data_IF_362226253203
#
_entry.id   IF_362226253203
#
_cell.length_a   1.000
_cell.length_b   1.000
_cell.length_c   1.000
_cell.angle_alpha   90.00
_cell.angle_beta   90.00
_cell.angle_gamma   90.00
#
_symmetry.space_group_name_H-M   'P 1'
#
loop_
_entity.id
_entity.type
_entity.pdbx_description
1 polymer ?
#
# COMPACT_ATOMS: atom_id res chain seq x y z
N UNK A 1 12.96 16.66 5.79
CA UNK A 1 13.64 15.96 6.16
C UNK A 1 13.06 14.30 6.78
N UNK A 2 13.59 12.89 6.22
CA UNK A 2 12.81 12.12 6.06
C UNK A 2 12.65 12.09 7.86
N UNK A 3 11.69 11.51 8.31
CA UNK A 3 11.62 11.61 9.57
C UNK A 3 12.36 10.37 10.34
N UNK A 4 13.25 10.39 11.60
CA UNK A 4 13.73 9.53 12.03
C UNK A 4 13.81 8.70 12.51
N UNK A 5 12.38 7.96 12.81
CA UNK A 5 11.09 6.88 12.54
C UNK A 5 11.65 5.86 11.09
N UNK A 6 11.59 6.84 10.12
CA UNK A 6 11.53 6.13 8.85
C UNK A 6 13.09 5.78 8.44
N UNK A 7 13.93 6.42 8.98
CA UNK A 7 15.34 6.09 8.64
C UNK A 7 15.67 4.52 9.69
N UNK A 8 15.05 4.60 10.86
CA UNK A 8 15.17 3.40 11.93
C UNK A 8 14.46 2.11 11.41
N UNK A 9 13.17 3.20 10.49
CA UNK A 9 12.80 1.59 10.11
C UNK A 9 12.83 0.67 9.07
N UNK A 10 14.18 1.75 8.01
CA UNK A 10 14.56 1.21 6.64
C UNK A 10 15.85 0.30 7.27
N UNK A 11 16.69 0.98 8.33
CA UNK A 11 17.87 0.29 9.22
C UNK A 11 16.64 -1.26 9.43
N UNK A 12 16.27 -1.40 9.98
CA UNK A 12 15.52 -2.51 10.71
C UNK A 12 15.24 -3.32 9.59
N UNK A 13 14.25 -2.96 8.23
CA UNK A 13 14.65 -3.78 7.18
C UNK A 13 15.45 -4.82 6.74
N UNK A 14 16.36 -3.94 6.38
CA UNK A 14 17.43 -3.86 6.34
C UNK A 14 18.42 -5.41 6.97
N UNK A 15 18.03 -5.24 8.32
CA UNK A 15 18.40 -6.12 9.13
C UNK A 15 17.64 -8.13 9.09
N UNK A 16 16.78 -7.48 8.94
CA UNK A 16 15.62 -8.21 8.99
C UNK A 16 15.77 -9.12 7.43
N UNK A 17 16.14 -8.71 6.77
CA UNK A 17 15.60 -9.30 5.45
C UNK A 17 17.07 -9.91 4.32
N UNK A 18 18.28 -8.67 4.97
CA UNK A 18 19.44 -9.70 4.09
C UNK A 18 20.22 -10.15 5.43
N UNK A 19 19.48 -10.56 6.40
CA UNK A 19 20.88 -11.87 7.46
C UNK A 19 21.24 -13.07 6.76
N UNK A 20 20.13 -13.21 6.16
CA UNK A 20 20.56 -14.91 4.93
C UNK A 20 20.27 -14.17 3.53
N UNK A 21 20.36 -13.02 3.00
CA UNK A 21 20.04 -12.83 1.44
C UNK A 21 21.31 -12.04 1.01
N UNK A 22 22.02 -12.25 -0.10
CA UNK A 22 22.95 -11.26 -0.69
C UNK A 22 21.75 -10.26 -1.45
N UNK A 23 22.27 -8.84 -1.24
CA UNK A 23 21.65 -7.72 -2.23
C UNK A 23 21.54 -8.41 -3.64
N UNK A 24 22.15 -9.22 -4.45
CA UNK A 24 22.11 -9.72 -5.81
C UNK A 24 20.79 -10.18 -6.23
N UNK A 25 20.69 -11.30 -5.08
CA UNK A 25 19.86 -11.99 -4.73
C UNK A 25 18.53 -11.25 -4.75
N UNK A 26 18.21 -10.43 -4.00
CA UNK A 26 17.50 -9.18 -3.64
C UNK A 26 17.35 -8.89 -5.02
N UNK A 27 18.37 -8.15 -5.73
CA UNK A 27 17.99 -7.58 -7.30
C UNK A 27 17.36 -8.62 -8.12
N UNK A 28 17.82 -9.28 -8.21
CA UNK A 28 17.07 -10.92 -9.00
C UNK A 28 15.81 -11.16 -9.05
N UNK A 29 15.23 -10.97 -7.96
CA UNK A 29 13.94 -11.24 -7.13
C UNK A 29 12.80 -10.58 -7.56
N UNK A 30 13.67 -8.98 -7.06
CA UNK A 30 12.75 -7.60 -7.87
C UNK A 30 12.75 -7.47 -8.93
N UNK A 31 13.44 -7.93 -9.83
CA UNK A 31 13.61 -7.70 -11.42
C UNK A 31 12.25 -9.01 -12.16
N UNK A 32 12.05 -10.03 -11.08
CA UNK A 32 10.85 -10.92 -11.10
C UNK A 32 9.81 -10.25 -10.42
N UNK A 33 9.49 -9.50 -10.12
CA UNK A 33 8.01 -9.05 -9.24
C UNK A 33 8.22 -7.90 -10.32
N UNK A 34 8.61 -6.93 -10.59
CA UNK A 34 8.27 -6.01 -11.44
C UNK A 34 7.57 -6.81 -13.00
N UNK A 35 8.65 -7.82 -13.20
CA UNK A 35 7.99 -8.40 -14.39
C UNK A 35 6.31 -8.78 -14.66
N UNK A 36 6.32 -9.42 -13.12
CA UNK A 36 5.12 -9.74 -12.83
C UNK A 36 4.01 -8.76 -12.75
N UNK A 37 4.27 -7.83 -11.43
CA UNK A 37 3.42 -6.36 -11.99
C UNK A 37 3.01 -6.04 -12.98
N UNK A 38 3.96 -5.71 -14.21
CA UNK A 38 3.81 -5.24 -15.61
C UNK A 38 3.48 -5.97 -16.22
N UNK A 39 3.77 -7.30 -17.01
CA UNK A 39 3.13 -8.23 -17.81
C UNK A 39 2.56 -9.58 -17.58
N UNK A 40 2.00 -9.64 -16.18
CA UNK A 40 0.96 -11.08 -15.88
C UNK A 40 0.05 -10.95 -14.94
N UNK A 41 -0.49 -10.29 -14.67
CA UNK A 41 -1.25 -9.07 -13.77
C UNK A 41 -2.25 -10.23 -13.74
N UNK A 42 -3.20 -10.58 -14.96
CA UNK A 42 -4.33 -11.68 -14.98
C UNK A 42 -3.96 -13.07 -14.50
N UNK A 43 -2.73 -13.25 -14.58
CA UNK A 43 -2.09 -14.87 -14.08
C UNK A 43 -1.55 -14.78 -12.64
N UNK A 44 -1.45 -13.53 -12.02
CA UNK A 44 -1.12 -13.59 -10.19
C UNK A 44 -2.51 -14.75 -9.59
N UNK A 45 -1.96 -15.97 -9.52
CA UNK A 45 -2.90 -16.90 -8.88
C UNK A 45 -2.40 -16.16 -7.37
N UNK A 46 -3.14 -15.88 -6.54
CA UNK A 46 -2.53 -15.98 -4.83
C UNK A 46 -1.58 -16.39 -4.74
N UNK A 47 -0.85 -15.74 -3.93
CA UNK A 47 0.00 -16.14 -3.29
C UNK A 47 1.99 -16.19 -4.33
N UNK A 48 1.70 -16.26 -5.71
CA UNK A 48 2.99 -16.45 -6.43
C UNK A 48 3.68 -15.38 -6.47
N UNK A 49 3.53 -13.91 -5.89
CA UNK A 49 4.20 -12.82 -6.47
C UNK A 49 5.26 -13.03 -4.35
N UNK A 50 5.01 -13.89 -4.16
CA UNK A 50 5.90 -13.71 -2.34
C UNK A 50 5.80 -15.49 -1.57
N UNK A 51 5.96 -15.96 -2.75
CA UNK A 51 6.45 -17.65 -2.97
C UNK A 51 7.85 -17.52 -2.12
N UNK A 52 8.68 -17.19 -2.43
CA UNK A 52 10.14 -17.19 -2.12
C UNK A 52 10.78 -15.98 -1.07
N UNK A 53 11.76 -16.00 0.00
CA UNK A 53 12.58 -15.36 0.48
C UNK A 53 13.10 -14.04 -0.08
N UNK A 54 13.40 -14.57 -1.00
CA UNK A 54 14.06 -13.47 -2.13
C UNK A 54 12.99 -12.25 -2.57
N UNK A 55 12.19 -13.15 -2.96
CA UNK A 55 10.97 -12.23 -3.49
C UNK A 55 10.16 -10.95 -2.59
N UNK A 56 10.45 -11.98 -1.24
CA UNK A 56 9.30 -11.25 0.01
C UNK A 56 10.48 -10.50 0.37
N UNK A 57 11.93 -10.68 0.74
CA UNK A 57 12.80 -9.64 0.63
C UNK A 57 12.78 -8.28 -0.46
N UNK A 58 12.63 -8.50 -1.44
CA UNK A 58 12.73 -7.58 -2.70
C UNK A 58 11.39 -6.34 -2.41
N UNK A 59 10.16 -7.23 -2.02
CA UNK A 59 8.75 -6.52 -2.00
C UNK A 59 8.93 -5.65 -0.71
N UNK A 60 10.04 -6.22 0.64
CA UNK A 60 8.99 -5.39 1.98
C UNK A 60 10.82 -4.25 1.83
N UNK A 61 11.95 -4.69 1.10
CA UNK A 61 12.87 -3.74 1.09
C UNK A 61 12.83 -2.51 -0.08
N UNK A 62 11.62 -3.03 -1.21
CA UNK A 62 11.78 -1.77 -1.96
C UNK A 62 10.30 -1.06 -2.12
N UNK A 63 9.29 -2.16 -2.06
CA UNK A 63 7.90 -1.29 -2.29
C UNK A 63 7.36 -0.81 -1.25
N UNK A 64 7.87 -1.48 -0.26
CA UNK A 64 7.24 -1.01 0.90
C UNK A 64 7.84 0.11 1.32
N UNK A 65 8.78 0.76 1.44
CA UNK A 65 9.69 2.26 1.84
C UNK A 65 8.59 3.10 0.22
N UNK A 66 8.92 2.34 -0.83
CA UNK A 66 7.86 2.98 -1.69
C UNK A 66 6.62 3.41 -1.49
N UNK A 67 5.75 2.17 -1.24
CA UNK A 67 4.13 2.57 -0.85
C UNK A 67 4.30 3.64 0.89
N UNK A 68 4.82 3.68 1.19
CA UNK A 68 5.00 4.84 2.52
C UNK A 68 5.38 5.86 2.16
N UNK A 69 6.52 6.19 1.55
CA UNK A 69 6.26 7.31 1.01
C UNK A 69 5.40 7.98 0.16
N UNK A 70 5.06 7.46 -1.00
CA UNK A 70 4.21 7.77 -1.74
C UNK A 70 2.40 8.17 -1.01
N UNK A 71 2.44 7.12 -0.15
CA UNK A 71 0.94 7.20 0.99
C UNK A 71 1.17 8.59 1.72
N UNK A 72 2.30 8.73 2.58
CA UNK A 72 2.65 9.70 3.62
C UNK A 72 2.49 11.65 2.40
N UNK A 73 2.84 11.64 1.27
CA UNK A 73 3.31 12.60 0.31
C UNK A 73 1.64 12.93 -0.12
N UNK A 74 0.41 12.06 -0.55
CA UNK A 74 -0.71 12.24 -0.51
C UNK A 74 -1.68 12.32 0.52
N UNK A 75 -1.33 11.74 1.36
CA UNK A 75 -1.78 12.28 3.00
C UNK A 75 -1.89 14.18 3.18
N UNK A 76 -0.55 13.84 2.84
CA UNK A 76 -0.09 15.66 3.16
C UNK A 76 -0.84 16.33 2.52
N UNK A 77 -0.91 16.00 1.15
CA UNK A 77 -1.87 16.62 -0.03
C UNK A 77 -3.21 16.97 0.43
N UNK A 78 -4.13 15.61 0.91
CA UNK A 78 -4.89 15.57 1.08
C UNK A 78 -5.27 16.24 2.53
N UNK A 79 -5.22 17.20 3.26
CA UNK A 79 -5.53 17.87 3.90
C UNK A 79 -6.55 17.17 5.15
N UNK A 80 -7.69 16.65 4.75
CA UNK A 80 -8.79 16.02 5.19
C UNK A 80 -8.61 14.50 6.03
N UNK A 81 -7.48 14.26 4.90
CA UNK A 81 -7.25 12.54 5.20
C UNK A 81 -6.07 12.29 6.08
N UNK A 82 -5.92 13.81 7.33
CA UNK A 82 -5.46 13.58 8.42
C UNK A 82 -6.14 13.61 9.70
N UNK A 83 -7.38 14.02 9.34
CA UNK A 83 -8.38 13.80 10.81
C UNK A 83 -8.77 12.10 10.60
N UNK A 84 -8.23 11.15 10.85
CA UNK A 84 -8.76 10.10 11.23
C UNK A 84 -8.15 9.53 12.23
N UNK A 85 -9.22 8.75 13.24
CA UNK A 85 -8.75 8.02 14.18
C UNK A 85 -8.05 6.65 14.39
N UNK A 86 -8.99 6.05 13.25
CA UNK A 86 -8.59 4.47 13.59
C UNK A 86 -8.62 4.32 11.72
N UNK A 87 -7.82 3.31 11.22
CA UNK A 87 -7.70 2.81 9.97
C UNK A 87 -7.58 1.51 9.70
N UNK A 88 -8.59 1.11 8.58
CA UNK A 88 -8.94 -0.19 8.03
C UNK A 88 -8.42 -0.69 6.71
N UNK A 89 -7.07 -1.08 7.00
CA UNK A 89 -6.11 -0.99 5.59
C UNK A 89 -6.62 -2.85 5.04
N UNK A 90 -6.63 -2.25 3.72
CA UNK A 90 -7.34 -3.25 2.61
C UNK A 90 -6.22 -4.00 1.93
N UNK A 91 -5.69 -5.26 1.97
CA UNK A 91 -4.44 -5.58 1.59
C UNK A 91 -3.36 -4.89 1.95
N UNK A 92 -3.18 -4.70 3.11
CA UNK A 92 -2.56 -4.14 3.85
C UNK A 92 -0.90 -4.36 3.34
N UNK A 93 -0.85 -5.53 2.63
CA UNK A 93 1.06 -5.83 2.65
C UNK A 93 1.83 -6.08 3.50
N UNK A 94 2.61 -5.45 3.37
CA UNK A 94 3.63 -5.21 4.94
C UNK A 94 3.20 -4.18 5.77
N UNK A 95 2.31 -3.52 5.61
CA UNK A 95 1.91 -2.58 6.20
C UNK A 95 2.29 -0.97 6.39
N UNK A 96 2.96 -0.92 5.13
CA UNK A 96 3.72 0.34 4.96
C UNK A 96 2.66 1.34 4.71
N UNK A 97 1.76 1.33 3.79
CA UNK A 97 1.23 2.08 3.54
C UNK A 97 0.32 3.08 4.30
N UNK A 98 -0.49 2.01 5.14
CA UNK A 98 -0.90 1.92 6.64
C UNK A 98 -0.63 3.13 7.63
N UNK A 99 0.84 2.39 8.05
CA UNK A 99 1.53 3.11 8.98
C UNK A 99 2.14 4.72 8.56
N UNK A 100 1.81 4.63 7.03
CA UNK A 100 2.24 6.20 6.60
C UNK A 100 1.34 7.30 6.94
N UNK A 101 -0.37 6.70 6.74
CA UNK A 101 -1.11 7.43 7.33
C UNK A 101 -1.30 7.32 8.71
N UNK A 102 -1.74 5.91 9.21
CA UNK A 102 -1.13 6.18 10.95
C UNK A 102 -0.51 7.35 11.51
N UNK A 103 0.82 7.95 11.07
CA UNK A 103 1.73 8.26 11.36
C UNK A 103 1.37 9.69 11.08
N UNK A 104 0.87 10.46 10.05
CA UNK A 104 0.64 11.35 8.93
C UNK A 104 -0.88 11.83 9.59
N UNK A 105 -1.71 11.09 10.88
CA UNK A 105 -2.74 11.29 11.34
C UNK A 105 -2.88 11.37 12.76
N UNK A 106 -1.40 11.44 13.44
CA UNK A 106 -1.18 11.40 15.17
C UNK A 106 -1.40 10.08 15.78
N UNK A 107 -2.19 10.14 16.73
CA UNK A 107 -3.18 9.47 17.45
C UNK A 107 -3.93 8.46 16.39
N UNK A 108 -3.85 7.94 15.81
CA UNK A 108 -4.62 6.65 15.20
C UNK A 108 -4.20 5.53 15.14
N UNK A 109 -5.25 4.16 15.33
CA UNK A 109 -4.91 3.16 15.73
C UNK A 109 -5.38 2.42 13.75
N UNK A 110 -4.61 1.18 13.79
CA UNK A 110 -4.71 0.80 12.58
C UNK A 110 -5.12 -0.98 12.94
N UNK A 111 -6.22 -1.60 11.84
CA UNK A 111 -6.30 -2.42 11.42
C UNK A 111 -6.20 -2.80 10.09
N UNK A 112 -5.15 -3.70 10.02
CA UNK A 112 -4.43 -4.07 8.60
C UNK A 112 -5.06 -5.57 7.99
N UNK A 113 -5.70 -6.13 6.73
CA UNK A 113 -5.88 -7.19 6.36
C UNK A 113 -5.04 -7.71 5.20
N UNK A 114 -4.97 -9.07 4.89
CA UNK A 114 -4.36 -9.38 3.44
C UNK A 114 -4.61 -10.61 3.70
N UNK A 115 -4.91 -11.40 2.89
CA UNK A 115 -4.52 -13.63 2.71
C UNK A 115 -3.49 -13.84 3.01
N UNK A 116 -2.34 -12.90 2.76
CA UNK A 116 -1.01 -14.04 2.78
C UNK A 116 -0.44 -13.81 4.14
N UNK A 117 -0.34 -15.33 4.83
CA UNK A 117 0.13 -14.88 6.25
C UNK A 117 1.46 -14.15 6.25
N UNK A 118 2.51 -14.63 5.56
CA UNK A 118 3.72 -13.42 5.75
C UNK A 118 3.36 -11.86 5.59
N UNK A 119 2.89 -11.54 5.15
CA UNK A 119 2.32 -10.00 5.01
C UNK A 119 1.64 -9.49 6.60
N UNK A 120 0.75 -10.47 6.84
CA UNK A 120 -0.05 -9.55 8.18
C UNK A 120 1.34 -9.97 8.82
N UNK A 121 2.14 -11.13 8.83
CA UNK A 121 3.53 -10.79 10.72
C UNK A 121 4.12 -9.80 9.90
N UNK A 122 4.32 -9.36 8.78
CA UNK A 122 5.50 -8.38 8.21
C UNK A 122 4.64 -7.03 8.58
N UNK A 123 3.47 -6.75 8.54
CA UNK A 123 2.56 -5.92 8.96
C UNK A 123 2.63 -5.37 9.98
N UNK A 124 2.49 -6.34 11.10
CA UNK A 124 2.35 -6.61 12.61
C UNK A 124 3.78 -5.90 12.88
N UNK A 125 4.57 -6.47 12.06
CA UNK A 125 6.30 -5.96 12.89
C UNK A 125 6.39 -4.37 12.03
N UNK A 126 5.54 -4.46 10.74
CA UNK A 126 5.65 -2.35 10.98
C UNK A 126 5.37 -1.65 11.68
N UNK A 127 4.30 -2.10 12.16
CA UNK A 127 3.42 -1.13 13.33
C UNK A 127 4.09 -1.15 14.20
N UNK A 128 4.96 -2.44 15.41
CA UNK A 128 5.20 -2.05 16.11
C UNK A 128 6.89 -1.34 15.57
N UNK A 129 7.58 -1.45 14.91
CA UNK A 129 8.65 -0.41 14.67
C UNK A 129 8.78 0.71 14.62
N UNK A 130 7.23 1.25 13.78
CA UNK A 130 6.48 2.81 14.10
C UNK A 130 6.05 2.78 15.90
N UNK A 131 6.17 1.85 16.58
CA UNK A 131 5.04 2.18 17.89
C UNK A 131 3.94 2.63 17.98
N UNK A 132 3.00 1.63 16.56
CA UNK A 132 1.90 2.19 15.84
C UNK A 132 0.78 1.16 16.50
N UNK A 133 -0.28 1.75 17.48
CA UNK A 133 -1.52 0.80 17.55
C UNK A 133 -2.09 0.18 16.65
N UNK A 134 -2.06 -1.28 16.85
CA UNK A 134 -2.93 -2.45 15.91
C UNK A 134 -2.42 -3.04 15.90
N UNK A 135 -3.36 -3.82 14.95
CA UNK A 135 -2.42 -5.14 14.51
C UNK A 135 -3.14 -5.77 12.74
N UNK A 136 -2.66 -6.51 12.34
CA UNK A 136 -3.11 -7.02 10.92
C UNK A 136 -3.43 -8.27 11.74
N UNK A 137 -4.65 -8.96 10.32
CA UNK A 137 -5.51 -10.39 10.58
C UNK A 137 -5.27 -10.93 9.18
N UNK A 138 -5.05 -11.81 8.89
CA UNK A 138 -5.18 -12.65 7.77
C UNK A 138 -6.60 -12.98 7.73
N UNK A 139 -7.22 -12.12 6.72
CA UNK A 139 -8.53 -11.97 5.98
C UNK A 139 -8.39 -11.35 4.26
N UNK A 140 -9.22 -12.33 3.86
CA UNK A 140 -9.48 -11.39 2.07
C UNK A 140 -10.27 -10.65 2.29
N UNK A 141 -10.13 -9.48 1.24
CA UNK A 141 -11.27 -8.33 0.82
C UNK A 141 -12.00 -8.71 0.83
N UNK A 142 -12.27 -9.92 0.11
CA UNK A 142 -13.80 -9.91 -0.06
C UNK A 142 -14.33 -10.20 1.26
N UNK A 143 -13.91 -10.35 1.99
CA UNK A 143 -14.47 -11.16 3.08
C UNK A 143 -14.22 -9.66 4.70
N UNK A 144 -13.84 -8.67 4.28
CA UNK A 144 -13.08 -7.41 5.20
C UNK A 144 -14.27 -7.36 5.81
N UNK A 145 -14.23 -6.53 7.12
CA UNK A 145 -15.61 -6.56 8.13
C UNK A 145 -15.59 -4.80 7.98
N UNK A 146 -16.12 -4.07 6.16
CA UNK A 146 -16.19 -2.79 6.55
C UNK A 146 -17.31 -2.89 7.10
N UNK A 147 -17.08 -1.39 8.07
CA UNK A 147 -18.71 -0.83 8.89
C UNK A 147 -17.79 0.73 8.45
N UNK A 148 -18.80 1.02 8.06
CA UNK A 148 -18.45 3.03 7.94
C UNK A 148 -18.57 3.38 9.63
N UNK A 149 -18.02 4.11 9.49
CA UNK A 149 -18.17 5.28 10.93
C UNK A 149 -17.81 6.63 10.98
N UNK A 150 -18.14 7.57 11.24
CA UNK A 150 -17.47 8.99 11.45
C UNK A 150 -15.41 8.72 12.04
N UNK A 151 -14.89 9.33 10.90
CA UNK A 151 -13.94 9.78 11.70
C UNK A 151 -12.93 8.30 11.57
N UNK A 152 -13.45 7.38 10.92
CA UNK A 152 -12.58 6.24 10.18
C UNK A 152 -12.47 6.56 9.22
N UNK A 153 -10.45 5.99 8.38
CA UNK A 153 -10.17 5.68 7.39
C UNK A 153 -10.10 4.50 6.79
N UNK A 154 -10.74 4.38 5.76
CA UNK A 154 -10.27 3.23 4.56
C UNK A 154 -9.32 2.85 3.88
N UNK A 155 -8.39 2.20 3.68
CA UNK A 155 -7.05 2.37 2.98
C UNK A 155 -7.34 1.11 2.23
N UNK A 156 -7.19 1.24 0.91
CA UNK A 156 -7.12 0.15 -0.29
C UNK A 156 -5.46 0.71 -1.18
N UNK A 157 -4.74 0.61 -0.83
CA UNK A 157 -3.38 0.48 -1.62
C UNK A 157 -2.67 -0.56 -2.43
N UNK A 158 -2.72 -0.30 -3.55
CA UNK A 158 -1.84 -1.37 -4.66
C UNK A 158 -2.52 -2.67 -4.54
N UNK A 159 -3.99 -2.81 -3.59
CA UNK A 159 -4.73 -3.92 -3.38
C UNK A 159 -6.03 -4.58 -4.57
N UNK A 160 -6.42 -2.96 -4.94
CA UNK A 160 -7.34 -3.32 -6.27
C UNK A 160 -7.36 -4.00 -7.09
N UNK A 161 -6.63 -3.71 -7.31
CA UNK A 161 -5.64 -4.46 -9.13
C UNK A 161 -5.82 -6.08 -9.38
N UNK A 162 -5.29 -6.89 -7.65
CA UNK A 162 -5.50 -7.94 -7.53
C UNK A 162 -6.49 -8.99 -7.17
N UNK A 163 -7.56 -8.27 -7.29
CA UNK A 163 -9.30 -8.38 -7.00
C UNK A 163 -9.92 -9.07 -8.59
N UNK A 164 -10.39 -10.23 -8.63
CA UNK A 164 -11.89 -10.36 -10.09
C UNK A 164 -12.19 -9.12 -9.90
N UNK A 165 -13.31 -9.33 -10.96
CA UNK A 165 -14.54 -8.36 -10.68
C UNK A 165 -15.34 -8.06 -10.10
N UNK A 166 -15.98 -9.28 -9.80
CA UNK A 166 -17.23 -9.29 -9.14
C UNK A 166 -16.84 -9.30 -7.58
N UNK A 167 -15.80 -9.10 -7.09
CA UNK A 167 -15.40 -8.80 -5.81
C UNK A 167 -15.00 -7.49 -5.67
N UNK A 168 -14.49 -6.97 -7.02
CA UNK A 168 -14.11 -5.65 -6.89
C UNK A 168 -15.22 -4.80 -6.82
N UNK A 169 -16.33 -5.20 -8.28
CA UNK A 169 -17.55 -4.24 -7.94
C UNK A 169 -18.31 -4.43 -6.58
N UNK A 170 -18.37 -5.34 -5.68
CA UNK A 170 -19.11 -6.09 -4.40
C UNK A 170 -18.13 -4.45 -2.98
N UNK A 171 -16.83 -4.71 -3.54
CA UNK A 171 -15.90 -3.88 -2.42
C UNK A 171 -16.46 -2.40 -2.98
N UNK A 172 -16.85 -2.09 -4.05
CA UNK A 172 -16.92 -0.59 -4.36
C UNK A 172 -18.10 0.05 -3.69
N UNK A 173 -19.42 -0.91 -4.00
CA UNK A 173 -20.73 -0.61 -3.29
C UNK A 173 -20.54 -0.27 -1.45
N UNK A 174 -19.66 -1.00 -1.18
CA UNK A 174 -19.54 -1.42 0.88
C UNK A 174 -18.39 -0.23 0.75
N UNK A 175 -17.52 0.61 -0.29
CA UNK A 175 -16.69 1.30 0.11
C UNK A 175 -17.58 2.82 -0.09
N UNK A 176 -18.74 2.93 -0.85
CA UNK A 176 -19.56 3.79 -1.10
C UNK A 176 -20.58 4.19 0.50
N UNK A 177 -21.23 2.64 0.54
CA UNK A 177 -22.20 2.52 1.90
C UNK A 177 -21.56 2.90 3.10
N UNK A 178 -19.94 2.70 3.31
CA UNK A 178 -18.94 3.09 4.50
C UNK A 178 -18.88 4.53 4.71
N UNK A 179 -18.84 5.41 3.06
CA UNK A 179 -18.58 6.98 3.18
C UNK A 179 -19.90 7.52 3.56
N UNK A 180 -20.71 6.64 3.18
CA UNK A 180 -22.52 7.86 3.83
C UNK A 180 -22.28 7.67 5.32
N UNK A 181 -21.57 6.68 5.92
CA UNK A 181 -21.51 6.55 7.55
C UNK A 181 -20.51 7.32 7.78
N UNK A 182 -20.15 7.99 7.46
CA UNK A 182 -19.16 8.94 7.93
C UNK A 182 -17.57 8.53 8.09
N UNK A 183 -16.90 7.56 6.93
CA UNK A 183 -16.46 7.25 7.00
C UNK A 183 -15.42 8.03 5.59
N UNK A 184 -14.20 8.15 5.78
CA UNK A 184 -13.37 8.25 4.30
C UNK A 184 -12.67 7.01 4.03
N UNK A 185 -12.30 7.45 2.71
CA UNK A 185 -11.69 6.30 1.90
C UNK A 185 -10.98 6.76 1.06
N UNK A 186 -9.73 6.29 1.17
CA UNK A 186 -8.69 6.67 0.17
C UNK A 186 -8.08 5.15 -0.70
N UNK A 187 -8.10 5.20 -1.73
CA UNK A 187 -7.60 4.53 -2.75
C UNK A 187 -6.31 4.87 -3.48
N UNK A 188 -4.95 4.19 -4.04
CA UNK A 188 -4.18 4.16 -4.11
C UNK A 188 -4.13 3.14 -5.36
N UNK A 189 -3.36 3.63 -6.43
CA UNK A 189 -2.90 2.79 -7.55
C UNK A 189 -1.47 3.28 -8.19
N UNK A 190 -1.45 2.20 -8.98
CA UNK A 190 0.42 3.21 -10.11
C UNK A 190 -0.48 3.66 -11.10
N UNK A 191 -0.15 4.27 -11.73
CA UNK A 191 -0.44 5.86 -12.91
C UNK A 191 -0.75 4.45 -13.60
N UNK A 192 -0.48 3.60 -14.63
CA UNK A 192 -0.14 3.23 -15.44
C UNK A 192 -1.79 2.48 -15.92
N UNK A 193 -2.48 3.69 -16.60
CA UNK A 193 -3.90 3.51 -17.39
C UNK A 193 -4.22 2.19 -17.73
N UNK A 194 -3.26 1.60 -18.84
CA UNK A 194 -3.73 0.50 -19.42
C UNK A 194 -3.71 -0.84 -18.37
N UNK A 195 -3.33 -0.47 -17.21
CA UNK A 195 -3.39 -2.05 -16.07
C UNK A 195 -4.43 -1.64 -14.87
N UNK A 196 -5.39 -0.75 -15.27
CA UNK A 196 -6.67 -0.30 -14.33
C UNK A 196 -7.83 -0.20 -15.06
N UNK A 197 -8.71 -0.81 -16.16
CA UNK A 197 -9.80 -0.67 -16.86
C UNK A 197 -11.04 -0.64 -16.10
N UNK A 198 -11.11 -0.65 -14.87
CA UNK A 198 -12.12 -0.06 -13.93
C UNK A 198 -11.88 1.08 -13.35
N UNK A 199 -10.69 1.31 -13.54
CA UNK A 199 -10.35 3.18 -12.87
C UNK A 199 -11.57 4.35 -12.80
N UNK A 200 -11.82 4.19 -14.50
CA UNK A 200 -12.62 5.64 -14.63
C UNK A 200 -14.30 4.79 -14.15
N UNK A 201 -14.73 4.19 -13.84
CA UNK A 201 -15.86 3.63 -13.54
C UNK A 201 -16.07 3.60 -11.63
N UNK A 202 -14.83 3.58 -11.40
CA UNK A 202 -14.61 3.65 -9.80
C UNK A 202 -14.47 5.62 -9.46
N UNK A 203 -13.57 6.34 -10.26
CA UNK A 203 -13.49 7.93 -11.11
C UNK A 203 -14.80 8.31 -10.58
N UNK A 204 -15.72 7.99 -11.32
CA UNK A 204 -17.14 8.64 -11.49
C UNK A 204 -17.88 7.96 -10.32
N UNK A 205 -17.75 7.00 -9.49
CA UNK A 205 -18.44 7.18 -8.55
C UNK A 205 -18.18 7.64 -7.20
N UNK A 206 -17.06 7.68 -7.02
CA UNK A 206 -15.78 8.55 -6.24
C UNK A 206 -16.55 10.00 -6.66
N UNK A 207 -16.16 10.55 -7.54
CA UNK A 207 -16.74 11.66 -7.82
C UNK A 207 -18.38 12.15 -7.63
N UNK A 208 -19.37 11.30 -8.20
CA UNK A 208 -20.86 11.38 -7.56
C UNK A 208 -20.75 11.21 -6.19
N UNK A 209 -20.30 10.62 -5.95
CA UNK A 209 -20.30 10.41 -3.85
C UNK A 209 -19.83 11.86 -3.04
N UNK A 210 -19.28 13.19 -4.40
CA UNK A 210 -18.41 14.08 -3.52
C UNK A 210 -17.12 13.89 -3.49
N UNK A 211 -16.59 12.78 -3.65
CA UNK A 211 -14.65 12.57 -3.42
C UNK A 211 -14.48 13.39 -5.16
N UNK A 212 -13.34 12.92 -5.25
CA UNK A 212 -11.84 13.22 -6.52
C UNK A 212 -11.12 12.14 -6.30
N UNK A 213 -10.61 12.00 -7.56
CA UNK A 213 -9.58 11.71 -8.52
C UNK A 213 -8.47 12.42 -9.07
N UNK A 214 -7.42 11.95 -8.45
CA UNK A 214 -5.96 12.73 -8.88
C UNK A 214 -5.25 12.03 -8.84
N UNK A 215 -3.92 12.57 -10.00
CA UNK A 215 -2.77 11.55 -10.70
C UNK A 215 -1.56 12.57 -9.99
N UNK A 216 -0.70 11.83 -9.29
CA UNK A 216 0.27 12.31 -8.09
C UNK A 216 1.57 12.97 -9.12
N UNK A 217 2.81 13.27 -8.80
CA UNK A 217 4.04 13.03 -9.82
C UNK A 217 4.92 13.59 -8.43
N UNK A 218 5.69 12.87 -7.57
CA UNK A 218 6.43 13.66 -6.72
C UNK A 218 7.95 13.55 -6.86
N UNK A 219 8.95 14.24 -6.59
CA UNK A 219 10.05 14.30 -6.61
C UNK A 219 10.44 13.62 -5.22
N UNK A 220 10.85 12.98 -4.71
CA UNK A 220 11.35 12.57 -3.46
C UNK A 220 12.49 11.94 -3.68
N UNK A 221 13.67 12.20 -2.94
CA UNK A 221 14.53 11.92 -2.69
C UNK A 221 14.72 10.33 -1.93
N UNK A 222 14.89 9.23 -2.80
CA UNK A 222 14.70 7.60 -2.27
C UNK A 222 15.88 7.69 -1.42
N UNK A 223 15.77 6.73 -0.75
CA UNK A 223 17.01 6.50 0.25
C UNK A 223 17.99 5.79 -0.73
N UNK A 224 18.79 5.55 -0.05
CA UNK A 224 20.37 4.63 -0.92
C UNK A 224 20.00 3.33 -1.49
N UNK A 225 19.48 2.70 -0.68
CA UNK A 225 18.96 1.06 -0.56
C UNK A 225 18.30 1.17 -1.80
N UNK A 226 17.09 2.05 -1.81
CA UNK A 226 16.01 1.82 -2.90
C UNK A 226 16.58 2.34 -4.31
N UNK A 227 17.47 3.36 -3.97
CA UNK A 227 18.26 3.61 -5.70
C UNK A 227 18.87 2.47 -5.83
N UNK A 228 19.59 2.05 -4.99
CA UNK A 228 20.93 0.83 -5.48
C UNK A 228 19.94 -0.68 -6.10
N UNK A 229 18.85 -0.67 -5.12
CA UNK A 229 17.70 -1.95 -5.64
C UNK A 229 17.38 -1.70 -7.07
N UNK A 230 16.36 -0.84 -6.93
CA UNK A 230 15.82 -0.13 -8.67
C UNK A 230 16.76 -0.18 -9.61
N UNK A 231 18.25 0.78 -9.30
CA UNK A 231 19.39 0.37 -10.50
C UNK A 231 19.86 -0.84 -11.02
N UNK A 232 19.68 -1.48 -9.76
CA UNK A 232 20.35 -3.03 -10.20
C UNK A 232 19.15 -3.87 -10.78
N UNK A 233 17.88 -3.63 -10.22
CA UNK A 233 16.86 -4.28 -11.47
C UNK A 233 16.11 -3.83 -12.60
N UNK A 234 17.10 -2.35 -12.80
CA UNK A 234 16.40 -2.21 -14.16
C UNK A 234 15.29 -1.27 -14.12
N UNK A 235 15.14 -0.12 -12.41
CA UNK A 235 13.82 0.38 -12.17
C UNK A 235 14.87 1.58 -11.66
N UNK A 236 15.02 2.97 -12.01
CA UNK A 236 15.35 3.81 -11.75
C UNK A 236 14.04 5.36 -11.51
N UNK A 237 13.01 4.61 -10.47
CA UNK A 237 12.09 5.92 -10.83
C UNK A 237 12.89 7.08 -9.98
N UNK A 238 12.45 8.23 -10.85
CA UNK A 238 13.10 9.11 -10.61
C UNK A 238 11.96 10.07 -9.95
N UNK A 239 10.89 9.68 -10.25
CA UNK A 239 9.71 10.18 -9.57
C UNK A 239 8.89 9.26 -8.89
N UNK A 240 8.09 9.28 -7.81
CA UNK A 240 7.25 8.38 -7.25
C UNK A 240 5.80 8.75 -7.86
N UNK A 241 5.32 7.74 -8.59
CA UNK A 241 3.91 8.15 -9.14
C UNK A 241 2.84 7.12 -8.82
N UNK A 242 1.87 8.40 -8.67
CA UNK A 242 0.12 7.39 -8.29
C UNK A 242 -0.79 7.95 -8.56
N UNK A 243 -1.69 7.20 -8.76
CA UNK A 243 -3.16 7.79 -8.92
C UNK A 243 -3.81 7.92 -7.41
N UNK A 244 -4.74 8.59 -7.49
CA UNK A 244 -5.96 7.95 -6.30
C UNK A 244 -6.92 8.62 -6.16
N UNK A 245 -8.10 8.01 -5.61
CA UNK A 245 -9.34 8.49 -5.34
C UNK A 245 -9.62 8.48 -3.75
N UNK A 246 -10.56 9.83 -3.59
CA UNK A 246 -10.44 9.81 -2.30
C UNK A 246 -11.97 10.25 -2.23
N UNK A 247 -12.88 9.81 -0.71
CA UNK A 247 -14.23 10.73 -0.63
C UNK A 247 -14.09 10.05 1.19
#
# INVERSE_FOLDING_TARGET
MPDSSFVDWLTSLDKRHLANLRPSEVSRALRSLSSYYVERRSKLGAGAALNTAGKRAAFALFYGPIHFLVTREIIMAIERARYVAQILDLGCGTGAAGAAWALASGRCTINGIDKHPWAVDEANWTYRQFAITGYAGQVSIARAPIRGRKGHGILAAYSINELDDETRAGLLSRLLEAKDTGSHVLVIEPIAKRALPWWSEWEGMFTAAGGRGDEWRFRVELPERQRLLGRAAGLDPRELTARSLWM
#
